data_IF_228426291779
#
_entry.id   IF_228426291779
#
_cell.length_a   1.000
_cell.length_b   1.000
_cell.length_c   1.000
_cell.angle_alpha   90.00
_cell.angle_beta   90.00
_cell.angle_gamma   90.00
#
_symmetry.space_group_name_H-M   'P 1'
#
loop_
_entity.id
_entity.type
_entity.pdbx_description
1 polymer ?
#
# COMPACT_ATOMS: atom_id res chain seq x y z
N UNK A 1 -4.22 5.24 -11.09
CA UNK A 1 -5.02 6.08 -9.96
C UNK A 1 -5.37 5.51 -9.14
N UNK A 2 -7.02 5.13 -9.26
CA UNK A 2 -8.00 5.06 -8.44
C UNK A 2 -7.41 3.83 -7.30
N UNK A 3 -6.49 2.98 -7.79
CA UNK A 3 -6.19 1.60 -7.29
C UNK A 3 -5.25 1.77 -6.13
N UNK A 4 -4.33 3.44 -6.45
CA UNK A 4 -3.28 3.92 -5.56
C UNK A 4 -4.26 4.46 -4.62
N UNK A 5 -5.31 5.21 -5.01
CA UNK A 5 -5.65 6.22 -3.71
C UNK A 5 -6.26 5.24 -2.83
N UNK A 6 -7.21 3.79 -3.19
CA UNK A 6 -7.48 3.04 -1.80
C UNK A 6 -6.39 2.34 -1.24
N UNK A 7 -5.02 1.90 -1.90
CA UNK A 7 -4.21 1.58 -1.69
C UNK A 7 -3.09 2.79 -0.19
N UNK A 8 -3.49 3.62 -0.55
CA UNK A 8 -2.82 4.88 0.11
C UNK A 8 -3.76 5.26 1.63
N UNK A 9 -4.93 4.89 1.18
CA UNK A 9 -6.33 5.33 2.14
C UNK A 9 -5.49 3.99 3.22
N UNK A 10 -5.28 2.66 2.86
CA UNK A 10 -5.23 1.38 3.84
C UNK A 10 -4.00 1.59 4.35
N UNK A 11 -2.85 2.33 3.69
CA UNK A 11 -1.70 2.50 4.52
C UNK A 11 -1.28 3.76 5.05
N UNK A 12 -2.80 4.71 5.40
CA UNK A 12 -2.52 5.50 6.80
C UNK A 12 -2.31 7.01 6.10
N UNK A 13 -1.63 6.82 4.71
CA UNK A 13 -1.21 8.14 3.91
C UNK A 13 -1.92 9.15 3.80
N UNK A 14 -3.45 8.89 4.08
CA UNK A 14 -4.62 9.87 4.27
C UNK A 14 -5.44 9.28 5.19
N UNK A 15 -6.47 9.83 5.93
CA UNK A 15 -7.74 9.22 6.75
C UNK A 15 -9.04 8.81 5.90
N UNK A 16 -8.93 10.49 5.06
CA UNK A 16 -10.39 10.42 4.62
C UNK A 16 -10.41 10.83 3.02
N UNK A 17 -11.48 9.76 2.53
CA UNK A 17 -11.55 9.55 1.19
C UNK A 17 -12.75 10.38 1.02
N UNK A 18 -13.60 11.48 0.19
CA UNK A 18 -14.49 12.16 -0.22
C UNK A 18 -14.45 11.68 -2.00
N UNK A 19 -15.94 11.39 -2.07
CA UNK A 19 -16.37 10.97 -3.34
C UNK A 19 -17.96 11.00 -3.77
N UNK A 20 -18.31 11.09 -4.78
CA UNK A 20 -19.52 11.40 -5.33
C UNK A 20 -20.16 9.81 -5.33
N UNK A 21 -19.40 9.29 -5.95
CA UNK A 21 -19.75 7.54 -6.60
C UNK A 21 -18.52 6.56 -6.91
N UNK A 22 -17.36 6.75 -5.99
CA UNK A 22 -16.20 6.44 -5.66
C UNK A 22 -16.50 5.00 -5.33
N UNK A 23 -17.58 4.62 -4.48
CA UNK A 23 -17.87 3.68 -3.11
C UNK A 23 -18.60 2.08 -4.70
N UNK A 24 -18.55 2.34 -5.93
CA UNK A 24 -18.96 1.12 -6.46
C UNK A 24 -18.52 -0.06 -6.27
N UNK A 25 -18.57 -1.19 -6.31
CA UNK A 25 -18.43 -2.76 -6.74
C UNK A 25 -17.18 -3.06 -6.23
N UNK A 26 -16.32 -3.72 -5.57
CA UNK A 26 -15.17 -4.55 -5.54
C UNK A 26 -14.49 -3.75 -4.59
N UNK A 27 -14.49 -2.61 -4.10
CA UNK A 27 -14.42 -1.80 -2.93
C UNK A 27 -14.64 -2.28 -1.42
N UNK A 28 -13.50 -2.95 -0.79
CA UNK A 28 -13.42 -3.70 0.43
C UNK A 28 -12.18 -3.45 1.22
N UNK A 29 -13.07 -2.47 2.42
CA UNK A 29 -12.25 -1.77 3.36
C UNK A 29 -12.39 -2.11 4.98
N UNK A 30 -11.90 -3.20 5.06
CA UNK A 30 -11.92 -3.16 6.72
C UNK A 30 -11.75 -2.24 7.71
N UNK A 31 -10.75 -1.71 7.31
CA UNK A 31 -10.21 -0.08 7.85
C UNK A 31 -10.95 0.93 7.91
N UNK A 32 -12.42 1.10 7.18
CA UNK A 32 -13.22 2.08 7.18
C UNK A 32 -14.03 2.07 8.18
N UNK A 33 -14.34 2.34 9.61
CA UNK A 33 -15.19 2.25 10.69
C UNK A 33 -16.22 3.19 10.35
N UNK A 34 -16.11 4.43 9.28
CA UNK A 34 -17.43 5.77 9.19
C UNK A 34 -17.79 5.55 8.22
N UNK A 35 -18.56 6.35 7.54
CA UNK A 35 -19.17 6.89 6.50
C UNK A 35 -19.95 7.90 6.75
N UNK A 36 -19.87 8.96 6.07
CA UNK A 36 -20.78 10.24 6.34
C UNK A 36 -21.48 10.61 4.64
N UNK A 37 -22.88 10.27 4.51
CA UNK A 37 -23.78 10.72 3.61
C UNK A 37 -24.24 12.10 3.50
N UNK A 38 -23.50 13.04 3.15
CA UNK A 38 -23.92 14.39 2.32
C UNK A 38 -24.88 14.32 1.60
N UNK A 39 -25.99 15.41 1.77
CA UNK A 39 -27.39 15.23 0.66
C UNK A 39 -28.00 14.08 0.73
N UNK A 40 -28.03 13.62 1.97
CA UNK A 40 -28.76 12.10 1.86
C UNK A 40 -30.45 12.17 1.63
N UNK A 41 -30.68 12.99 1.92
CA UNK A 41 -32.54 13.18 1.48
C UNK A 41 -32.92 13.71 -0.23
N UNK A 42 -31.59 13.91 -0.98
CA UNK A 42 -32.28 14.61 -1.86
C UNK A 42 -32.37 13.75 -2.80
N UNK A 43 -33.53 13.05 -3.55
CA UNK A 43 -33.55 12.14 -4.25
C UNK A 43 -33.01 11.74 -5.34
N UNK A 44 -32.95 10.83 -5.85
CA UNK A 44 -32.54 10.49 -7.36
C UNK A 44 -31.24 9.29 -7.30
N UNK A 45 -30.58 9.00 -8.11
CA UNK A 45 -29.54 7.79 -8.53
C UNK A 45 -28.71 7.17 -7.33
N UNK A 46 -28.06 8.54 -7.19
CA UNK A 46 -27.03 8.17 -5.72
C UNK A 46 -27.53 8.26 -4.53
N UNK A 47 -28.81 8.80 -4.00
CA UNK A 47 -29.41 8.55 -2.95
C UNK A 47 -30.88 7.52 -2.64
N UNK A 48 -31.10 7.11 -4.12
CA UNK A 48 -32.10 5.38 -4.01
C UNK A 48 -31.70 4.91 -2.65
N UNK A 49 -32.83 3.55 -2.41
CA UNK A 49 -32.50 3.11 -2.01
C UNK A 49 -31.71 1.65 -1.61
N UNK A 50 -31.17 1.68 -2.92
CA UNK A 50 -30.32 0.45 -3.31
C UNK A 50 -29.09 1.10 -3.05
N UNK A 51 -28.61 2.42 -3.43
CA UNK A 51 -27.45 3.17 -4.02
C UNK A 51 -27.04 3.65 -2.07
N UNK A 52 -27.57 3.28 -1.15
CA UNK A 52 -27.86 4.13 0.47
C UNK A 52 -27.22 2.44 0.90
N UNK A 53 -28.25 1.66 0.80
CA UNK A 53 -27.79 0.55 0.93
C UNK A 53 -26.54 -0.55 0.26
N UNK A 54 -26.26 0.20 -0.55
CA UNK A 54 -24.74 -0.64 -1.19
C UNK A 54 -23.56 0.79 -0.33
N UNK A 55 -23.34 1.50 -0.08
CA UNK A 55 -22.97 2.24 0.69
C UNK A 55 -23.00 2.50 2.39
N UNK A 56 -24.41 2.34 3.05
CA UNK A 56 -24.08 1.52 4.19
C UNK A 56 -23.46 0.54 4.49
N UNK A 57 -23.47 -0.72 3.74
CA UNK A 57 -23.00 -2.19 3.47
C UNK A 57 -21.03 -2.07 3.67
N UNK A 58 -20.24 -1.12 2.99
CA UNK A 58 -19.06 -0.81 3.55
C UNK A 58 -18.52 -0.65 4.84
N UNK A 59 -19.11 -0.27 5.72
CA UNK A 59 -18.64 0.20 7.25
C UNK A 59 -18.94 -0.99 7.64
N UNK A 60 -20.20 -1.98 7.41
CA UNK A 60 -20.56 -3.00 7.77
C UNK A 60 -19.04 -4.47 7.93
N UNK A 61 -18.00 -4.19 7.59
CA UNK A 61 -16.50 -4.84 7.39
C UNK A 61 -15.92 -4.38 8.64
N UNK A 62 -15.93 -3.09 9.00
CA UNK A 62 -15.61 -2.98 10.50
C UNK A 62 -16.16 -3.25 11.81
N UNK A 63 -15.86 -3.47 13.10
CA UNK A 63 -16.43 -4.46 14.21
C UNK A 63 -17.40 -2.29 14.77
N UNK A 64 -16.49 -1.64 14.69
CA UNK A 64 -16.94 -0.01 14.72
C UNK A 64 -17.57 0.33 13.60
N UNK A 65 -17.88 -0.26 12.66
CA UNK A 65 -18.89 0.31 11.69
C UNK A 65 -20.20 1.02 11.59
N UNK A 66 -19.76 2.51 11.28
CA UNK A 66 -20.96 3.34 11.53
C UNK A 66 -21.15 4.17 10.47
N UNK A 67 -22.72 5.20 10.24
CA UNK A 67 -22.93 6.14 9.08
C UNK A 67 -23.58 6.89 9.33
N UNK A 68 -23.39 7.94 9.20
CA UNK A 68 -24.38 8.99 9.59
C UNK A 68 -24.73 9.51 8.38
N UNK A 69 -26.26 9.82 8.01
CA UNK A 69 -26.69 10.20 6.74
C UNK A 69 -27.28 11.85 6.87
N UNK A 70 -26.66 12.73 6.70
CA UNK A 70 -26.73 14.28 7.07
C UNK A 70 -28.11 14.69 5.48
N UNK A 71 -29.09 15.21 6.15
CA UNK A 71 -30.32 16.01 5.06
C UNK A 71 -30.75 16.76 6.17
N UNK A 72 -32.22 17.32 5.08
CA UNK A 72 -33.32 18.24 6.18
C UNK A 72 -34.08 17.32 6.52
N UNK A 73 -34.21 16.09 6.22
CA UNK A 73 -35.69 15.38 5.85
C UNK A 73 -35.30 14.19 5.70
N UNK A 74 -36.23 13.26 6.48
CA UNK A 74 -36.19 11.47 6.33
C UNK A 74 -36.96 11.58 4.76
N UNK A 75 -36.44 10.75 3.53
CA UNK A 75 -36.96 10.14 2.58
C UNK A 75 -36.87 9.07 2.38
N UNK A 76 -37.95 8.43 1.71
CA UNK A 76 -38.49 7.01 1.83
C UNK A 76 -37.06 6.49 1.17
N UNK A 77 -36.36 6.70 0.34
CA UNK A 77 -34.93 5.77 0.18
C UNK A 77 -33.89 5.58 1.66
N UNK A 78 -34.19 6.74 2.43
CA UNK A 78 -33.40 6.64 3.69
C UNK A 78 -34.07 5.75 4.70
N UNK A 79 -34.81 6.10 5.34
CA UNK A 79 -35.88 5.69 5.66
C UNK A 79 -36.32 3.43 5.69
N UNK A 80 -36.30 3.34 4.19
CA UNK A 80 -36.15 1.63 3.65
C UNK A 80 -34.54 1.02 4.27
N UNK A 81 -33.55 1.98 3.57
CA UNK A 81 -32.33 1.42 3.73
C UNK A 81 -31.93 1.29 5.32
N UNK A 82 -32.40 2.08 6.30
CA UNK A 82 -32.61 2.26 7.68
C UNK A 82 -33.15 0.90 8.07
N UNK A 83 -34.62 0.39 8.05
CA UNK A 83 -34.99 -0.36 8.29
C UNK A 83 -34.51 -1.36 7.71
N UNK A 84 -34.09 -2.20 6.83
CA UNK A 84 -33.50 -3.17 6.35
C UNK A 84 -32.25 -3.06 6.88
N UNK A 85 -31.45 -2.26 7.21
CA UNK A 85 -29.89 -2.50 8.25
C UNK A 85 -30.25 -2.80 9.44
N UNK A 86 -31.31 -2.33 9.92
CA UNK A 86 -31.52 -2.58 11.34
C UNK A 86 -32.30 -4.28 11.38
N UNK A 87 -32.90 -4.43 10.67
CA UNK A 87 -33.34 -5.66 10.46
C UNK A 87 -32.39 -7.03 10.02
N UNK A 88 -31.14 -5.98 9.58
CA UNK A 88 -30.79 -7.17 8.98
C UNK A 88 -29.31 -7.73 10.19
N UNK A 89 -29.57 -6.49 11.39
CA UNK A 89 -28.35 -6.02 12.69
C UNK A 89 -29.25 -6.84 13.67
N UNK A 90 -30.52 -7.15 13.55
CA UNK A 90 -31.28 -7.55 14.77
C UNK A 90 -31.00 -9.14 14.29
N UNK A 91 -31.26 -9.10 13.11
CA UNK A 91 -30.65 -10.96 13.02
C UNK A 91 -29.80 -11.54 13.14
N UNK A 92 -28.34 -11.02 12.95
CA UNK A 92 -27.13 -10.72 12.99
C UNK A 92 -26.72 -10.55 14.49
N UNK A 93 -27.18 -10.24 15.53
CA UNK A 93 -26.74 -9.62 16.90
C UNK A 93 -27.43 -11.61 17.44
N UNK A 94 -29.28 -11.31 16.95
CA UNK A 94 -29.90 -13.04 17.52
C UNK A 94 -28.90 -14.55 17.39
N UNK A 95 -28.72 -14.38 15.78
CA UNK A 95 -27.61 -15.61 15.96
C UNK A 95 -26.35 -15.47 16.18
N UNK A 96 -25.74 -14.34 16.55
CA UNK A 96 -24.34 -14.12 17.19
C UNK A 96 -24.55 -14.96 18.58
N UNK A 97 -25.77 -14.09 19.53
CA UNK A 97 -25.70 -14.73 20.91
C UNK A 97 -26.17 -16.29 20.62
N UNK A 98 -26.97 -16.89 19.93
CA UNK A 98 -27.89 -18.34 19.87
C UNK A 98 -26.27 -19.13 19.71
N UNK A 99 -25.27 -18.86 18.86
CA UNK A 99 -23.87 -19.41 18.23
C UNK A 99 -22.79 -18.90 19.18
N UNK A 100 -23.05 -18.09 19.99
CA UNK A 100 -21.71 -17.51 21.00
C UNK A 100 -21.18 -17.20 19.93
N UNK A 101 -20.88 -16.38 19.08
CA UNK A 101 -20.43 -15.80 17.71
C UNK A 101 -19.59 -14.51 18.36
N UNK A 102 -18.49 -14.34 19.29
CA UNK A 102 -18.10 -12.78 19.35
C UNK A 102 -17.68 -11.56 17.97
N UNK A 103 -18.22 -10.51 17.49
CA UNK A 103 -17.73 -10.21 16.50
C UNK A 103 -16.54 -10.17 16.18
N UNK A 104 -15.77 -10.07 15.19
CA UNK A 104 -14.26 -9.55 15.05
C UNK A 104 -13.99 -9.01 13.86
N UNK A 105 -13.12 -7.62 13.53
CA UNK A 105 -13.05 -7.19 12.43
C UNK A 105 -12.26 -7.96 11.37
N UNK A 106 -12.38 -8.12 10.38
CA UNK A 106 -11.66 -9.03 9.30
C UNK A 106 -10.13 -8.39 9.04
N UNK A 107 -8.94 -9.16 9.98
CA UNK A 107 -7.46 -8.39 9.48
C UNK A 107 -6.80 -9.19 7.96
N UNK A 108 -7.43 -8.07 6.89
CA UNK A 108 -6.63 -8.37 6.03
C UNK A 108 -5.24 -8.10 5.87
N UNK A 109 -4.34 -8.61 5.20
CA UNK A 109 -2.43 -8.89 5.07
C UNK A 109 -2.15 -7.42 4.92
N UNK A 110 -2.61 -6.18 4.85
CA UNK A 110 -1.85 -5.06 4.27
C UNK A 110 -0.52 -5.03 5.28
N UNK A 111 -0.81 -5.17 6.49
CA UNK A 111 0.82 -5.58 7.13
C UNK A 111 1.82 -6.23 6.79
N UNK A 112 1.50 -6.92 6.28
CA UNK A 112 2.66 -7.55 5.38
C UNK A 112 3.76 -6.83 4.45
N UNK A 113 3.02 -6.06 3.55
CA UNK A 113 4.07 -5.29 2.75
C UNK A 113 4.36 -4.39 3.65
N UNK A 114 4.48 -3.77 4.62
CA UNK A 114 4.67 -3.08 5.29
C UNK A 114 6.35 -3.61 6.16
N UNK A 115 6.28 -4.83 6.78
CA UNK A 115 7.01 -5.50 7.29
C UNK A 115 8.61 -5.98 6.21
N UNK A 116 7.79 -6.54 5.28
CA UNK A 116 8.80 -6.98 4.05
C UNK A 116 9.70 -5.49 4.05
N UNK A 117 9.01 -3.96 3.41
CA UNK A 117 9.47 -3.02 2.63
C UNK A 117 11.24 -2.59 3.80
N UNK A 118 10.80 -2.61 5.29
CA UNK A 118 11.89 -2.39 6.55
C UNK A 118 13.20 -3.71 6.15
N UNK A 119 12.27 -5.12 6.02
CA UNK A 119 13.45 -5.87 5.95
C UNK A 119 14.29 -5.67 4.91
N UNK A 120 13.38 -5.34 3.54
CA UNK A 120 14.16 -5.07 1.93
C UNK A 120 15.18 -3.74 2.25
N UNK A 121 14.41 -2.57 3.21
CA UNK A 121 15.96 -1.78 3.00
C UNK A 121 16.85 -2.00 3.58
N UNK A 122 16.80 -2.69 4.81
CA UNK A 122 17.49 -3.28 5.68
C UNK A 122 18.80 -3.89 5.12
N UNK A 123 18.24 -5.09 4.48
CA UNK A 123 18.70 -6.32 3.53
C UNK A 123 19.52 -5.73 2.57
N UNK A 124 18.89 -4.48 1.30
CA UNK A 124 19.40 -3.76 0.79
C UNK A 124 20.56 -3.05 0.73
N UNK A 125 20.32 -2.10 2.36
CA UNK A 125 21.74 -1.52 2.68
C UNK A 125 22.88 -2.96 2.34
N UNK A 126 22.52 -3.62 3.66
CA UNK A 126 23.65 -5.10 3.55
C UNK A 126 24.19 -5.46 2.35
N UNK A 127 23.88 -5.45 1.03
CA UNK A 127 23.72 -6.05 0.01
C UNK A 127 24.78 -5.14 -0.98
N UNK A 128 24.55 -3.58 -0.83
CA UNK A 128 25.09 -2.75 -1.66
C UNK A 128 27.16 -3.34 -1.38
N UNK A 129 27.71 -3.96 -0.53
CA UNK A 129 28.79 -4.15 0.10
C UNK A 129 28.95 -5.76 -1.00
N UNK A 130 27.83 -5.99 -2.15
CA UNK A 130 28.25 -7.03 -2.33
C UNK A 130 28.41 -6.75 -4.12
N UNK A 131 29.09 -5.99 -3.88
CA UNK A 131 29.44 -5.02 -5.75
C UNK A 131 30.55 -5.96 -6.13
N UNK A 132 30.32 -6.89 -7.37
CA UNK A 132 31.65 -7.52 -8.08
C UNK A 132 31.55 -8.63 -8.51
N UNK A 133 30.03 -9.41 -9.28
CA UNK A 133 29.65 -10.58 -10.02
C UNK A 133 29.71 -9.52 -11.47
N UNK A 134 30.03 -11.04 -12.26
CA UNK A 134 29.90 -10.95 -13.47
C UNK A 134 28.61 -11.13 -14.34
N UNK A 135 28.08 -10.43 -15.56
CA UNK A 135 27.13 -11.07 -15.87
C UNK A 135 26.47 -12.02 -16.66
N UNK A 136 27.30 -12.41 -17.05
CA UNK A 136 27.17 -14.03 -17.30
C UNK A 136 26.70 -15.29 -15.79
N UNK A 137 26.99 -14.68 -14.87
CA UNK A 137 27.07 -15.20 -13.64
C UNK A 137 25.32 -14.77 -13.02
N UNK A 138 25.24 -13.66 -13.15
CA UNK A 138 23.98 -13.01 -13.12
C UNK A 138 23.16 -13.58 -13.60
N UNK A 139 22.82 -14.09 -14.95
CA UNK A 139 22.41 -14.70 -15.90
C UNK A 139 22.09 -16.47 -15.41
N UNK A 140 23.02 -16.97 -14.92
CA UNK A 140 22.81 -18.71 -14.31
C UNK A 140 21.88 -18.56 -13.21
N UNK A 141 22.48 -17.24 -12.04
CA UNK A 141 21.89 -17.19 -10.92
C UNK A 141 20.27 -16.68 -10.81
N UNK A 142 20.21 -16.01 -11.89
CA UNK A 142 18.66 -15.56 -12.37
C UNK A 142 17.68 -16.79 -12.93
N UNK A 143 18.36 -17.85 -13.77
CA UNK A 143 17.80 -19.51 -14.64
C UNK A 143 17.48 -19.97 -13.41
N UNK A 144 18.75 -20.34 -12.55
CA UNK A 144 18.14 -20.80 -11.07
C UNK A 144 17.60 -21.02 -9.77
N UNK A 145 17.43 -19.61 -9.80
CA UNK A 145 16.56 -18.99 -8.82
C UNK A 145 14.78 -19.34 -9.64
N UNK A 146 14.53 -19.01 -11.05
CA UNK A 146 13.42 -19.07 -11.86
C UNK A 146 13.16 -20.38 -11.88
N UNK A 147 13.89 -21.24 -12.09
CA UNK A 147 13.38 -23.05 -11.56
C UNK A 147 13.03 -23.63 -10.34
N UNK A 148 14.05 -22.68 -9.41
CA UNK A 148 13.62 -22.70 -7.89
C UNK A 148 12.20 -22.39 -7.60
N UNK A 149 11.17 -21.27 -7.96
CA UNK A 149 10.04 -20.41 -8.36
C UNK A 149 9.50 -21.56 -8.52
N UNK A 150 9.52 -21.95 -9.73
CA UNK A 150 8.91 -23.19 -10.65
C UNK A 150 8.58 -24.54 -10.52
N UNK A 151 9.80 -24.57 -9.16
CA UNK A 151 9.30 -25.65 -8.15
C UNK A 151 8.31 -25.59 -6.96
N UNK A 152 8.62 -24.32 -6.19
CA UNK A 152 7.77 -23.88 -5.06
C UNK A 152 6.19 -23.88 -5.36
N UNK A 153 6.21 -23.25 -6.80
CA UNK A 153 4.99 -22.96 -6.90
C UNK A 153 3.66 -24.45 -7.44
N UNK A 154 4.70 -25.58 -7.97
CA UNK A 154 4.04 -26.59 -8.41
C UNK A 154 3.74 -27.05 -6.76
N UNK A 155 5.05 -27.31 -5.91
CA UNK A 155 4.72 -27.90 -4.33
C UNK A 155 3.59 -26.85 -3.48
N UNK A 156 3.14 -25.96 -4.02
CA UNK A 156 2.42 -24.89 -3.47
C UNK A 156 2.66 -24.23 -1.84
N UNK A 157 4.05 -24.15 -2.60
CA UNK A 157 5.12 -23.66 -0.83
C UNK A 157 4.98 -21.94 -2.04
N UNK A 158 4.13 -21.37 -1.63
CA UNK A 158 3.34 -20.08 -2.42
C UNK A 158 4.24 -18.91 -1.96
N UNK A 159 4.62 -19.27 -0.24
CA UNK A 159 5.42 -17.75 0.49
C UNK A 159 6.73 -18.34 -0.59
N UNK A 160 7.17 -19.30 -0.52
CA UNK A 160 8.65 -18.83 -0.60
C UNK A 160 8.66 -18.59 -2.55
N UNK A 161 7.96 -18.96 -2.98
CA UNK A 161 7.50 -18.88 -4.48
C UNK A 161 7.69 -17.46 -4.48
N UNK A 162 6.91 -16.87 -3.74
CA UNK A 162 6.85 -15.01 -3.95
C UNK A 162 8.45 -14.52 -3.52
N UNK A 163 8.70 -15.03 -2.67
CA UNK A 163 10.54 -14.76 -2.16
C UNK A 163 11.75 -15.30 -3.77
N UNK A 164 11.57 -16.37 -3.76
CA UNK A 164 12.16 -16.37 -4.72
C UNK A 164 11.67 -15.39 -6.40
N UNK A 165 10.27 -14.93 -6.94
CA UNK A 165 9.95 -14.02 -7.80
C UNK A 165 10.76 -12.54 -7.83
N UNK A 166 10.62 -12.66 -6.23
CA UNK A 166 10.86 -10.93 -5.60
C UNK A 166 12.85 -10.68 -6.08
N UNK A 167 13.13 -11.88 -5.47
CA UNK A 167 14.59 -11.87 -5.75
C UNK A 167 15.04 -12.31 -7.10
N UNK A 168 14.31 -12.59 -8.17
CA UNK A 168 14.29 -12.93 -9.09
C UNK A 168 14.03 -11.52 -10.52
N UNK A 169 12.73 -10.95 -9.82
CA UNK A 169 12.69 -9.36 -10.08
C UNK A 169 14.34 -8.38 -10.01
N UNK A 170 15.11 -8.40 -8.89
CA UNK A 170 16.09 -7.52 -8.31
C UNK A 170 17.25 -8.32 -8.52
N UNK A 171 17.19 -9.27 -9.47
CA UNK A 171 18.50 -10.38 -10.15
C UNK A 171 18.33 -9.89 -12.08
N UNK A 172 17.22 -9.49 -12.61
CA UNK A 172 16.75 -9.03 -13.78
C UNK A 172 16.95 -7.07 -13.79
N UNK A 173 16.59 -7.03 -12.85
CA UNK A 173 16.77 -5.31 -12.42
C UNK A 173 18.82 -5.28 -12.50
N UNK A 174 18.99 -5.88 -12.10
CA UNK A 174 20.60 -5.73 -11.85
C UNK A 174 21.39 -6.13 -13.22
N UNK A 175 20.66 -6.79 -14.23
CA UNK A 175 21.21 -7.04 -15.50
C UNK A 175 20.61 -5.26 -16.36
N UNK A 176 19.66 -5.24 -16.38
CA UNK A 176 18.86 -3.82 -16.70
C UNK A 176 19.70 -2.86 -17.00
N UNK A 177 19.51 -2.71 -15.36
CA UNK A 177 20.08 -1.34 -14.81
C UNK A 177 22.12 -1.43 -15.13
N UNK A 178 22.92 -2.29 -15.64
CA UNK A 178 24.18 -3.09 -15.97
C UNK A 178 24.23 -2.24 -17.12
N UNK A 179 23.21 -2.08 -18.46
CA UNK A 179 23.60 -2.09 -19.86
C UNK A 179 23.43 -0.38 -19.41
N UNK A 180 22.85 0.45 -18.62
CA UNK A 180 22.63 1.48 -18.56
C UNK A 180 23.14 2.91 -18.00
N UNK A 181 24.42 2.56 -17.88
CA UNK A 181 25.50 3.22 -17.24
C UNK A 181 26.84 3.69 -17.99
N UNK A 182 26.63 5.00 -19.15
CA UNK A 182 27.90 4.77 -19.19
C UNK A 182 28.53 5.68 -18.25
N UNK A 183 29.91 5.37 -18.00
CA UNK A 183 30.93 6.32 -17.43
C UNK A 183 31.21 7.50 -17.58
N UNK A 184 30.88 8.53 -17.24
CA UNK A 184 31.39 9.94 -17.05
C UNK A 184 32.61 9.90 -16.46
N UNK A 185 33.62 10.38 -16.98
CA UNK A 185 34.91 10.32 -16.80
C UNK A 185 35.60 10.96 -15.55
N UNK A 186 36.24 10.16 -14.66
CA UNK A 186 36.91 11.27 -13.66
C UNK A 186 37.83 12.11 -13.67
N UNK A 187 37.30 13.65 -13.85
CA UNK A 187 38.34 15.06 -14.36
C UNK A 187 39.47 14.97 -13.42
N UNK A 188 40.76 14.70 -14.13
CA UNK A 188 42.22 14.71 -13.69
C UNK A 188 42.32 16.17 -13.43
N UNK A 189 42.40 16.70 -12.22
CA UNK A 189 42.81 17.63 -11.54
C UNK A 189 43.83 17.22 -10.84
N UNK A 190 45.31 17.52 -11.51
CA UNK A 190 46.40 17.19 -10.60
C UNK A 190 47.76 18.13 -10.15
N UNK A 191 47.87 18.17 -8.59
CA UNK A 191 49.00 18.72 -8.03
C UNK A 191 48.40 19.64 -6.60
N UNK A 192 48.91 19.94 -5.50
CA UNK A 192 50.26 19.38 -5.24
C UNK A 192 50.34 19.71 -3.65
N UNK A 193 51.02 18.64 -3.01
CA UNK A 193 51.14 18.35 -1.44
C UNK A 193 52.50 19.14 -0.96
N UNK A 194 51.96 19.95 0.21
CA UNK A 194 53.28 20.03 1.27
C UNK A 194 53.19 21.79 1.77
N UNK A 195 53.11 22.01 3.04
CA UNK A 195 52.57 23.49 3.47
C UNK A 195 53.86 23.63 4.36
N UNK A 196 54.07 24.83 4.98
CA UNK A 196 54.64 25.85 6.13
C UNK A 196 55.31 26.48 5.26
N UNK A 197 55.27 27.98 5.16
CA UNK A 197 55.71 28.70 6.58
C UNK A 197 54.88 30.55 6.45
N UNK A 198 55.12 30.81 7.90
CA UNK A 198 55.02 32.14 7.66
C UNK A 198 56.47 32.74 8.01
N UNK A 199 56.49 34.42 7.54
CA UNK A 199 56.07 35.26 8.35
C UNK A 199 55.62 36.51 7.59
N UNK A 200 55.20 37.73 8.45
CA UNK A 200 55.44 39.01 8.63
C UNK A 200 55.13 39.85 7.34
N UNK A 201 54.20 41.00 7.61
CA UNK A 201 54.17 42.70 7.27
C UNK A 201 55.27 43.00 7.21
N UNK A 202 54.94 44.70 6.50
CA UNK A 202 54.40 45.40 6.40
C UNK A 202 54.49 45.67 4.93
N UNK A 203 54.05 46.79 4.48
CA UNK A 203 53.69 48.59 5.20
C UNK A 203 52.36 48.99 3.98
N UNK A 204 52.55 49.98 3.21
CA UNK A 204 51.69 50.73 2.68
C UNK A 204 51.72 51.37 1.09
N UNK A 205 51.02 52.05 0.84
CA UNK A 205 50.76 52.88 -0.64
C UNK A 205 50.93 52.66 -2.01
N UNK A 206 50.32 52.95 -2.79
CA UNK A 206 49.89 54.15 -3.17
C UNK A 206 48.14 54.57 -3.57
#
# INVERSE_FOLDING_TARGET
ERVEIIRDLRLGVFDVLVGINQLREGLDLPEVSFIAILDADKEGYLRGYRSLIQTVGRAARNLFGHVVMYGDSMSDAMQRAINETDRRRALQVAFNEEHGITPQSIVKAVYQLESHRGEQSLRAAAFQEAAGLPPDELLRLAKDVEKEMLRAARDLEFERAAELRDRLVELRRRMDDGDGVAAEPVGAAGGRPGGRSRPRRPVRAR
#
